data_IF_785579380937
#
_entry.id   IF_785579380937
#
_cell.length_a   1.000
_cell.length_b   1.000
_cell.length_c   1.000
_cell.angle_alpha   90.00
_cell.angle_beta   90.00
_cell.angle_gamma   90.00
#
_symmetry.space_group_name_H-M   'P 1'
#
loop_
_entity.id
_entity.type
_entity.pdbx_description
1 polymer ?
#
# COMPACT_ATOMS: atom_id res chain seq x y z
N UNK A 1 -58.07 -4.47 -8.94
CA UNK A 1 -57.99 -4.12 -10.69
C UNK A 1 -56.19 -4.50 -10.65
N UNK A 2 -55.57 -5.62 -11.80
CA UNK A 2 -54.65 -5.66 -12.61
C UNK A 2 -53.19 -6.30 -11.61
N UNK A 3 -52.95 -7.33 -11.57
CA UNK A 3 -51.47 -7.96 -11.69
C UNK A 3 -50.66 -7.66 -12.68
N UNK A 4 -49.22 -7.79 -12.64
CA UNK A 4 -48.71 -8.07 -13.29
C UNK A 4 -47.30 -8.27 -13.51
N UNK A 5 -46.47 -9.50 -12.93
CA UNK A 5 -44.96 -10.02 -13.09
C UNK A 5 -44.64 -9.65 -14.41
N UNK A 6 -42.99 -10.23 -14.47
CA UNK A 6 -41.74 -10.10 -15.22
C UNK A 6 -40.78 -8.77 -15.80
N UNK A 7 -39.65 -8.88 -16.01
CA UNK A 7 -38.67 -9.77 -16.57
C UNK A 7 -37.35 -10.15 -16.11
N UNK A 8 -37.30 -11.31 -16.10
CA UNK A 8 -36.33 -12.53 -16.82
C UNK A 8 -35.17 -11.25 -17.98
N UNK A 9 -33.49 -11.45 -17.63
CA UNK A 9 -32.88 -12.67 -17.47
C UNK A 9 -32.10 -12.76 -19.33
N UNK A 10 -30.52 -12.13 -19.60
CA UNK A 10 -29.96 -13.08 -20.07
C UNK A 10 -28.89 -11.61 -20.49
N UNK A 11 -27.48 -11.97 -20.36
CA UNK A 11 -26.56 -13.42 -21.11
C UNK A 11 -25.10 -12.32 -22.07
N UNK A 12 -24.29 -12.14 -21.48
CA UNK A 12 -23.12 -11.84 -22.23
C UNK A 12 -22.08 -12.31 -21.76
N UNK A 13 -20.94 -13.69 -22.22
CA UNK A 13 -20.62 -14.19 -22.94
C UNK A 13 -18.72 -13.52 -23.24
N UNK A 14 -18.11 -14.02 -22.72
CA UNK A 14 -16.95 -14.56 -23.40
C UNK A 14 -15.93 -13.37 -23.49
N UNK A 15 -14.58 -13.26 -22.98
CA UNK A 15 -13.23 -13.75 -23.58
C UNK A 15 -12.40 -13.57 -23.06
N UNK A 16 -11.24 -15.44 -23.62
CA UNK A 16 -10.63 -15.68 -23.03
C UNK A 16 -9.25 -15.36 -23.54
N UNK A 17 -8.20 -14.27 -23.52
CA UNK A 17 -7.25 -14.35 -24.13
C UNK A 17 -6.07 -14.07 -23.73
N UNK A 18 -5.04 -15.44 -23.43
CA UNK A 18 -3.71 -15.23 -23.58
C UNK A 18 -2.67 -14.93 -23.16
N UNK A 19 -2.23 -15.23 -22.49
CA UNK A 19 -0.34 -14.70 -22.15
C UNK A 19 0.47 -14.67 -23.45
N UNK A 20 1.35 -13.81 -22.51
CA UNK A 20 2.04 -12.98 -23.62
C UNK A 20 3.17 -13.48 -22.57
N UNK A 21 3.94 -14.66 -23.01
CA UNK A 21 5.42 -15.33 -22.37
C UNK A 21 6.58 -14.94 -23.97
N UNK A 22 7.34 -14.87 -23.29
CA UNK A 22 8.67 -15.03 -24.10
C UNK A 22 9.14 -13.55 -25.06
N UNK A 23 10.32 -13.61 -25.94
CA UNK A 23 11.65 -14.42 -25.38
C UNK A 23 12.72 -13.65 -24.78
N UNK A 24 13.85 -13.66 -24.56
CA UNK A 24 14.88 -13.42 -23.91
C UNK A 24 15.69 -12.96 -25.53
N UNK A 25 16.17 -11.57 -25.68
CA UNK A 25 16.61 -11.51 -26.86
C UNK A 25 18.38 -10.48 -26.52
N UNK A 26 19.17 -11.17 -25.82
CA UNK A 26 20.32 -11.01 -26.11
C UNK A 26 21.68 -10.81 -27.22
N UNK A 27 21.84 -10.11 -28.27
CA UNK A 27 23.00 -10.07 -28.75
C UNK A 27 23.46 -9.01 -29.09
N UNK A 28 24.81 -7.88 -28.74
CA UNK A 28 25.94 -8.18 -29.60
C UNK A 28 26.69 -6.94 -28.74
N UNK A 29 27.87 -7.98 -28.54
CA UNK A 29 29.34 -7.92 -28.17
C UNK A 29 29.31 -6.74 -29.49
N UNK A 30 29.19 -5.27 -29.38
CA UNK A 30 30.10 -4.57 -30.52
C UNK A 30 31.17 -3.99 -29.75
N UNK A 31 32.39 -4.28 -30.00
CA UNK A 31 33.66 -3.80 -29.88
C UNK A 31 33.96 -2.58 -30.57
N UNK A 32 33.73 -1.71 -29.45
CA UNK A 32 34.24 0.15 -29.82
C UNK A 32 35.10 0.52 -28.79
N UNK A 33 36.75 0.70 -29.50
CA UNK A 33 37.56 0.93 -28.48
C UNK A 33 37.80 2.18 -28.29
N UNK A 34 36.97 3.18 -27.63
CA UNK A 34 36.82 4.68 -27.60
C UNK A 34 37.23 5.24 -26.12
N UNK A 35 38.30 5.48 -25.76
CA UNK A 35 38.88 6.70 -25.50
C UNK A 35 38.99 7.01 -23.98
N UNK A 36 40.16 7.05 -22.70
CA UNK A 36 40.49 7.25 -22.28
C UNK A 36 40.25 8.62 -22.17
N UNK A 37 39.12 9.48 -21.18
CA UNK A 37 38.61 10.85 -21.10
C UNK A 37 39.13 10.58 -18.97
N UNK A 38 40.26 11.14 -19.53
CA UNK A 38 40.55 11.89 -18.09
C UNK A 38 40.06 13.34 -17.90
N UNK A 39 38.78 13.19 -17.13
CA UNK A 39 38.18 14.49 -16.84
C UNK A 39 38.01 14.76 -15.47
N UNK A 40 38.89 14.92 -14.45
CA UNK A 40 39.08 15.64 -13.50
C UNK A 40 37.47 15.62 -12.63
N UNK A 41 36.75 14.47 -12.28
CA UNK A 41 35.55 15.04 -11.40
C UNK A 41 35.99 15.32 -9.85
N UNK A 42 35.59 16.81 -10.01
CA UNK A 42 35.38 17.46 -8.60
C UNK A 42 34.16 16.75 -8.39
N UNK A 43 33.66 15.40 -7.41
CA UNK A 43 33.28 14.97 -7.34
C UNK A 43 33.19 15.67 -5.62
N UNK A 44 31.98 16.82 -5.50
CA UNK A 44 31.27 17.21 -4.41
C UNK A 44 31.01 15.86 -3.62
N UNK A 45 30.98 15.29 -2.53
CA UNK A 45 30.64 14.15 -1.97
C UNK A 45 29.23 14.07 -2.04
N UNK A 46 28.25 13.79 -2.79
CA UNK A 46 27.72 13.09 -2.67
C UNK A 46 27.15 12.82 -0.47
N UNK A 47 26.24 13.24 0.35
CA UNK A 47 26.40 13.24 1.45
C UNK A 47 25.06 12.43 1.18
N UNK A 48 25.97 11.00 1.82
CA UNK A 48 25.15 10.03 2.22
C UNK A 48 24.19 10.42 3.46
N UNK A 49 22.91 10.09 2.53
CA UNK A 49 21.65 9.84 2.72
C UNK A 49 21.80 9.23 4.35
N UNK A 50 21.78 9.64 4.87
CA UNK A 50 21.93 8.65 6.61
C UNK A 50 20.52 8.06 6.91
N UNK A 51 19.87 6.90 6.61
CA UNK A 51 18.94 6.26 6.44
C UNK A 51 18.80 6.09 7.96
N UNK A 52 17.54 6.67 8.94
CA UNK A 52 18.01 6.48 10.42
C UNK A 52 17.10 5.29 10.62
N UNK A 53 17.58 4.33 11.31
CA UNK A 53 16.76 3.44 11.59
C UNK A 53 16.26 3.60 12.72
N UNK A 54 14.35 3.18 12.51
CA UNK A 54 13.42 3.30 13.59
C UNK A 54 14.13 2.45 14.75
N UNK A 55 14.12 3.48 16.29
CA UNK A 55 14.63 2.69 17.70
C UNK A 55 13.05 2.09 18.23
N UNK A 56 12.94 1.33 19.00
CA UNK A 56 12.27 0.91 19.63
C UNK A 56 11.33 1.95 20.67
N UNK A 57 12.12 3.23 21.66
CA UNK A 57 11.82 4.21 21.47
C UNK A 57 10.82 4.95 20.47
N UNK A 58 11.56 4.72 19.42
CA UNK A 58 10.55 5.44 18.57
C UNK A 58 9.18 5.08 18.02
N UNK A 59 9.27 3.65 17.86
CA UNK A 59 8.56 2.41 17.76
C UNK A 59 7.23 2.92 18.94
N UNK A 60 7.29 3.01 19.95
CA UNK A 60 6.16 2.93 21.11
C UNK A 60 5.90 4.12 21.42
N UNK A 61 6.45 5.32 20.67
CA UNK A 61 6.09 6.98 20.61
C UNK A 61 5.15 7.46 19.77
N UNK A 62 6.06 6.41 18.22
CA UNK A 62 4.65 6.28 17.30
C UNK A 62 3.13 5.28 17.38
N UNK A 63 3.67 4.32 17.97
CA UNK A 63 2.15 3.35 18.81
C UNK A 63 1.40 4.22 19.46
N UNK A 64 1.81 4.83 20.59
CA UNK A 64 1.26 6.23 21.05
C UNK A 64 0.44 7.27 20.30
N UNK A 65 1.07 7.60 19.76
CA UNK A 65 0.25 9.15 19.06
C UNK A 65 -0.66 8.47 18.30
N UNK A 66 -0.51 7.75 17.04
CA UNK A 66 -1.62 6.89 16.26
C UNK A 66 -2.42 6.44 17.21
N UNK A 67 -2.16 5.80 18.60
CA UNK A 67 -3.72 5.35 18.97
C UNK A 67 -4.31 6.52 19.90
N UNK A 68 -3.12 7.65 20.14
CA UNK A 68 -4.75 8.96 20.40
C UNK A 68 -5.41 9.34 19.22
N UNK A 69 -4.77 9.45 17.80
CA UNK A 69 -5.55 9.66 16.93
C UNK A 69 -6.86 8.73 16.20
N UNK A 70 -6.26 7.15 16.30
CA UNK A 70 -7.46 6.56 16.23
C UNK A 70 -8.40 6.46 17.34
N UNK A 71 -8.35 7.33 18.18
CA UNK A 71 -9.20 7.08 19.80
C UNK A 71 -10.53 8.33 19.21
N UNK A 72 -9.73 9.71 18.85
CA UNK A 72 -10.65 10.76 18.37
C UNK A 72 -11.25 10.84 17.17
N UNK A 73 -10.60 10.60 15.96
CA UNK A 73 -10.89 11.37 14.92
C UNK A 73 -11.49 10.18 13.75
N UNK A 74 -10.65 8.47 14.27
CA UNK A 74 -11.53 7.43 13.39
C UNK A 74 -12.71 7.28 13.64
N UNK A 75 -13.47 6.95 14.46
CA UNK A 75 -14.75 7.19 14.52
C UNK A 75 -15.54 7.71 13.92
N UNK A 76 -15.33 9.18 13.90
CA UNK A 76 -15.62 9.81 12.65
C UNK A 76 -15.33 10.32 11.31
N UNK A 77 -14.29 9.18 10.97
CA UNK A 77 -14.31 8.83 9.28
C UNK A 77 -15.04 7.90 8.90
N UNK A 78 -15.23 6.96 10.54
CA UNK A 78 -15.69 5.44 9.84
C UNK A 78 -17.17 5.69 9.66
N UNK A 79 -17.85 6.73 10.52
CA UNK A 79 -19.16 7.23 10.42
C UNK A 79 -19.28 7.86 9.12
N UNK A 80 -18.61 8.70 8.90
CA UNK A 80 -18.57 9.43 7.59
C UNK A 80 -18.83 8.57 6.37
N UNK A 81 -17.76 7.57 6.48
CA UNK A 81 -17.64 6.68 5.15
C UNK A 81 -18.80 5.19 5.39
N UNK A 82 -19.93 5.51 6.37
CA UNK A 82 -20.89 4.36 6.76
C UNK A 82 -20.24 2.98 6.78
N UNK A 83 -19.34 2.30 6.06
CA UNK A 83 -19.19 0.96 5.93
C UNK A 83 -18.93 0.26 6.97
N UNK A 84 -18.70 0.74 8.15
CA UNK A 84 -18.33 -0.17 9.13
C UNK A 84 -19.06 0.98 10.44
N UNK A 85 -19.70 1.84 10.27
CA UNK A 85 -20.66 1.81 11.10
C UNK A 85 -21.65 1.42 12.42
N UNK A 86 -21.78 0.31 11.46
CA UNK A 86 -22.84 -0.95 12.18
C UNK A 86 -22.05 -1.55 13.11
N UNK A 87 -20.29 -1.45 13.31
CA UNK A 87 -19.85 -2.19 14.33
C UNK A 87 -20.17 -0.74 15.60
N UNK A 88 -20.27 0.31 15.27
CA UNK A 88 -20.01 1.25 16.50
C UNK A 88 -18.74 1.93 17.11
N UNK A 89 -18.99 2.69 17.82
CA UNK A 89 -17.71 3.51 18.43
C UNK A 89 -16.89 2.30 19.29
N UNK A 90 -17.52 1.72 20.30
CA UNK A 90 -16.95 0.91 20.98
C UNK A 90 -16.37 -0.38 20.33
N UNK A 91 -17.00 -0.89 19.45
CA UNK A 91 -16.73 -1.79 18.59
C UNK A 91 -15.50 -1.79 17.53
N UNK A 92 -15.38 -0.50 16.89
CA UNK A 92 -14.12 0.17 16.42
C UNK A 92 -12.74 0.34 17.30
N UNK A 93 -12.87 1.04 18.49
CA UNK A 93 -11.82 0.76 19.30
C UNK A 93 -11.44 -0.39 19.69
N UNK A 94 -12.58 -1.31 20.38
CA UNK A 94 -11.52 -2.66 20.69
C UNK A 94 -10.88 -2.91 19.85
N UNK A 95 -11.90 -3.10 18.39
CA UNK A 95 -10.52 -3.52 17.23
C UNK A 95 -9.55 -2.98 16.69
N UNK A 96 -9.29 -1.70 17.30
CA UNK A 96 -8.05 -1.02 16.82
C UNK A 96 -7.24 -1.35 18.23
N UNK A 97 -7.67 -1.83 19.42
CA UNK A 97 -6.63 -1.88 20.51
C UNK A 97 -6.34 -3.34 20.63
N UNK A 98 -6.96 -4.50 20.02
CA UNK A 98 -6.68 -5.58 19.58
C UNK A 98 -5.29 -5.40 18.42
N UNK A 99 -5.40 -4.88 17.47
CA UNK A 99 -4.56 -5.01 16.35
C UNK A 99 -3.50 -4.08 16.85
N UNK A 100 -3.44 -3.58 17.83
CA UNK A 100 -1.84 -2.68 18.51
C UNK A 100 -1.23 -3.82 19.13
N UNK A 101 -1.84 -4.58 19.86
CA UNK A 101 -1.50 -5.34 20.93
C UNK A 101 -1.39 -6.69 20.00
N UNK A 102 -1.40 -7.14 18.98
CA UNK A 102 -0.80 -8.10 18.35
C UNK A 102 0.55 -7.33 17.34
N UNK A 103 -0.01 -5.66 16.87
CA UNK A 103 1.75 -5.57 16.56
C UNK A 103 2.67 -5.70 17.83
N UNK A 104 2.85 -5.39 19.11
CA UNK A 104 3.66 -4.97 20.52
C UNK A 104 4.09 -6.97 20.12
N UNK A 105 3.38 -8.02 19.99
CA UNK A 105 3.61 -9.00 19.84
C UNK A 105 3.15 -9.95 21.52
N UNK A 106 2.11 -9.28 22.10
CA UNK A 106 1.52 -9.67 23.18
C UNK A 106 0.36 -10.19 22.43
#
# INVERSE_FOLDING_TARGET
MAIKRSSSASFDDNDDHITHSSPDYNPSDDDAPKRKKTKTSSESPKGKTVIRKWTPQEDAIFIELAMQLLKTDMWKVIKEDGRLAYRGSPGITAHVKAMVKKMRGE
#
